data_IF_929352504527
#
_entry.id   IF_929352504527
#
_cell.length_a   1.000
_cell.length_b   1.000
_cell.length_c   1.000
_cell.angle_alpha   90.00
_cell.angle_beta   90.00
_cell.angle_gamma   90.00
#
_symmetry.space_group_name_H-M   'P 1'
#
loop_
_entity.id
_entity.type
_entity.pdbx_description
1 polymer ?
#
# COMPACT_ATOMS: atom_id res chain seq x y z
N UNK A 1 -3.62 4.52 8.73
CA UNK A 1 -2.90 3.16 8.49
C UNK A 1 -3.57 2.11 7.25
N UNK A 2 -3.84 1.06 8.58
CA UNK A 2 -4.72 -0.29 7.55
C UNK A 2 -5.61 0.80 6.83
N UNK A 3 -6.48 1.23 7.04
CA UNK A 3 -7.73 1.48 6.00
C UNK A 3 -6.66 2.39 4.82
N UNK A 4 -5.57 3.13 5.05
CA UNK A 4 -4.73 3.59 3.70
C UNK A 4 -4.18 3.08 2.88
N UNK A 5 -3.98 1.63 3.43
CA UNK A 5 -2.78 0.35 3.00
C UNK A 5 -3.88 -0.54 1.96
N UNK A 6 -4.97 -0.58 2.37
CA UNK A 6 -6.59 -1.24 1.62
C UNK A 6 -6.60 -0.01 0.38
N UNK A 7 -6.72 1.24 0.22
CA UNK A 7 -6.73 2.20 -0.76
C UNK A 7 -5.36 2.17 -1.36
N UNK A 8 -4.51 1.85 -1.14
CA UNK A 8 -3.42 1.75 -1.66
C UNK A 8 -3.35 0.75 -2.76
N UNK A 9 -3.61 -0.52 -2.53
CA UNK A 9 -3.87 -1.66 -3.32
C UNK A 9 -4.57 -1.67 -4.42
N UNK A 10 -6.24 -0.99 -3.86
CA UNK A 10 -6.90 -0.92 -4.34
C UNK A 10 -7.19 0.03 -5.75
N UNK A 11 -6.01 1.49 -5.72
CA UNK A 11 -5.98 2.53 -6.40
C UNK A 11 -5.32 2.59 -7.67
N UNK A 12 -4.55 1.10 -7.86
CA UNK A 12 -3.68 0.96 -9.16
C UNK A 12 -3.04 1.95 -9.60
N UNK A 13 -2.26 3.18 -8.66
CA UNK A 13 -1.54 3.95 -8.70
C UNK A 13 -0.10 3.96 -9.36
N UNK A 14 0.66 3.88 -10.50
CA UNK A 14 1.77 3.72 -10.60
C UNK A 14 2.67 4.38 -9.95
N UNK A 15 4.08 4.06 -9.34
CA UNK A 15 4.78 4.34 -8.16
C UNK A 15 5.58 6.00 -8.82
N UNK A 16 5.45 6.33 -10.20
CA UNK A 16 6.07 7.70 -10.39
C UNK A 16 4.41 9.00 -10.16
N UNK A 17 3.54 8.64 -10.08
CA UNK A 17 2.25 9.32 -9.67
C UNK A 17 1.92 8.83 -8.17
N UNK A 18 2.26 8.06 -7.32
CA UNK A 18 1.89 7.52 -6.03
C UNK A 18 2.66 8.67 -4.70
N UNK A 19 3.97 9.15 -5.42
CA UNK A 19 4.85 9.56 -4.64
C UNK A 19 4.19 10.88 -4.80
N UNK A 20 4.02 11.59 -5.90
CA UNK A 20 3.40 13.33 -5.64
C UNK A 20 2.28 13.28 -5.00
N UNK A 21 1.38 12.20 -4.73
CA UNK A 21 0.05 12.05 -4.23
C UNK A 21 0.69 12.28 -2.48
N UNK A 22 1.45 11.27 -2.17
CA UNK A 22 1.80 11.45 -0.70
C UNK A 22 2.60 12.60 -0.64
N UNK A 23 3.64 13.15 -1.27
CA UNK A 23 3.73 14.44 -0.69
C UNK A 23 2.69 15.82 -0.76
N UNK A 24 1.52 15.85 -1.63
CA UNK A 24 0.62 16.85 -1.79
C UNK A 24 -0.57 16.51 -0.37
N UNK A 25 -0.25 15.07 0.12
CA UNK A 25 -1.33 14.67 1.45
C UNK A 25 -0.64 15.16 2.53
N UNK A 26 0.87 15.06 2.78
CA UNK A 26 1.77 15.81 3.82
C UNK A 26 1.29 16.89 3.71
N UNK A 27 0.99 17.60 2.70
CA UNK A 27 1.04 19.04 2.67
C UNK A 27 -0.06 19.72 3.42
N UNK A 28 -1.48 18.95 3.21
CA UNK A 28 -2.87 19.14 3.74
C UNK A 28 -2.42 18.39 5.61
N UNK A 29 -1.56 18.12 5.82
CA UNK A 29 -1.11 17.78 7.76
C UNK A 29 -1.88 16.00 7.90
N UNK A 30 -1.77 15.28 6.91
CA UNK A 30 -2.42 13.74 7.02
C UNK A 30 -1.07 13.34 7.54
N UNK A 31 -1.10 12.52 8.80
CA UNK A 31 0.11 12.28 9.46
C UNK A 31 1.18 11.16 8.39
N UNK A 32 2.31 11.05 8.90
CA UNK A 32 3.36 10.52 7.80
C UNK A 32 3.52 9.11 7.66
N UNK A 33 2.73 8.33 9.08
CA UNK A 33 2.80 7.29 9.04
C UNK A 33 1.98 6.72 8.55
N UNK A 34 0.56 7.27 8.16
CA UNK A 34 -0.42 6.96 7.35
C UNK A 34 -0.08 7.37 6.02
N UNK A 35 0.51 7.94 5.44
CA UNK A 35 0.79 8.33 4.22
C UNK A 35 1.98 7.18 3.74
N UNK A 36 2.74 7.00 4.70
CA UNK A 36 3.95 5.89 4.26
C UNK A 36 3.05 4.43 4.06
N UNK A 37 2.32 3.98 4.84
CA UNK A 37 1.32 3.44 4.76
C UNK A 37 0.78 2.83 3.11
N UNK A 38 0.01 3.88 2.95
CA UNK A 38 -0.59 4.39 1.62
C UNK A 38 0.66 4.07 0.20
N UNK A 39 1.55 4.39 0.57
CA UNK A 39 2.49 4.69 -0.13
C UNK A 39 3.43 3.07 -0.89
N UNK A 40 3.76 2.54 0.33
CA UNK A 40 3.93 1.14 0.37
C UNK A 40 3.24 0.37 0.20
N UNK A 41 1.56 0.26 0.24
CA UNK A 41 0.84 -0.86 0.01
C UNK A 41 0.30 -0.55 -1.54
N UNK A 42 0.50 0.83 -2.29
CA UNK A 42 0.12 0.79 -3.44
C UNK A 42 1.10 0.59 -4.33
N UNK A 43 2.28 1.04 -3.55
CA UNK A 43 3.75 0.78 -4.63
C UNK A 43 3.93 -1.14 -4.71
N UNK A 44 3.66 -1.78 -3.51
CA UNK A 44 3.83 -3.59 -3.50
C UNK A 44 3.02 -4.56 -3.55
N UNK A 45 1.62 -3.91 -3.98
CA UNK A 45 0.30 -4.69 -4.65
C UNK A 45 -0.48 -3.99 -5.47
N UNK A 46 -1.25 -4.34 -6.55
CA UNK A 46 -2.12 -3.50 -7.12
C UNK A 46 -2.92 -4.65 -7.38
N UNK A 47 -4.37 -4.03 -7.58
CA UNK A 47 -5.40 -5.11 -8.31
C UNK A 47 -5.26 -5.56 -9.78
N UNK A 48 -4.82 -4.95 -10.75
CA UNK A 48 -4.61 -5.52 -11.65
C UNK A 48 -3.66 -7.14 -11.52
N UNK A 49 -2.42 -6.64 -10.52
CA UNK A 49 -1.60 -7.65 -10.72
C UNK A 49 -1.75 -8.68 -10.12
N UNK A 50 -2.46 -8.55 -8.99
CA UNK A 50 -3.69 -9.75 -8.11
C UNK A 50 -4.28 -10.32 -9.28
N UNK A 51 -5.35 -9.69 -10.02
CA UNK A 51 -6.13 -10.23 -11.14
C UNK A 51 -5.59 -11.18 -12.14
N UNK A 52 -3.91 -10.68 -12.30
CA UNK A 52 -2.69 -11.33 -13.71
C UNK A 52 -2.05 -13.01 -12.62
N UNK A 53 -2.19 -12.60 -11.25
CA UNK A 53 -1.11 -13.35 -10.55
C UNK A 53 -2.24 -14.76 -9.62
N UNK A 54 -3.75 -14.24 -9.91
CA UNK A 54 -4.33 -15.78 -9.89
C UNK A 54 -5.20 -16.52 -10.77
N UNK A 55 -4.42 -15.99 -12.03
CA UNK A 55 -4.27 -16.89 -13.18
C UNK A 55 -3.70 -18.05 -13.44
N UNK A 56 -1.94 -17.83 -12.55
CA UNK A 56 -1.05 -18.65 -12.53
C UNK A 56 -0.84 -19.33 -10.88
N UNK A 57 -1.30 -18.37 -9.79
CA UNK A 57 -1.27 -19.06 -8.42
C UNK A 57 -2.31 -19.40 -7.91
N UNK A 58 -2.63 -20.35 -7.09
CA UNK A 58 -3.74 -20.39 -6.34
C UNK A 58 -4.18 -19.36 -5.32
N UNK A 59 -5.43 -18.90 -4.78
CA UNK A 59 -6.17 -18.02 -4.23
C UNK A 59 -5.19 -17.99 -2.48
N UNK A 60 -5.21 -19.02 -2.11
CA UNK A 60 -4.31 -19.34 -0.53
C UNK A 60 -2.07 -18.32 -0.45
N UNK A 61 -1.99 -18.54 -2.05
CA UNK A 61 -0.79 -17.77 -2.17
C UNK A 61 -0.86 -16.15 -2.46
N UNK A 62 -2.04 -15.94 -2.82
CA UNK A 62 -2.30 -14.81 -3.00
C UNK A 62 -2.57 -13.75 -1.87
N UNK A 63 -3.73 -14.55 -1.31
CA UNK A 63 -3.75 -14.19 -0.04
C UNK A 63 -3.05 -13.89 1.55
N UNK A 64 -1.63 -14.78 0.79
CA UNK A 64 -0.23 -14.83 1.80
C UNK A 64 0.19 -13.24 1.17
N UNK A 65 0.18 -12.77 -0.10
CA UNK A 65 1.03 -11.94 -0.79
C UNK A 65 0.75 -10.75 -0.35
N UNK A 66 -0.42 -10.65 -0.22
CA UNK A 66 -1.14 -9.40 -0.05
C UNK A 66 -1.18 -8.91 1.64
N UNK A 67 -1.43 -10.07 2.39
CA UNK A 67 -1.27 -10.01 3.79
C UNK A 67 -0.11 -9.64 4.37
N UNK A 68 0.98 -10.31 3.57
CA UNK A 68 2.54 -9.74 3.78
C UNK A 68 2.86 -8.01 3.59
N UNK A 69 2.04 -7.59 2.45
CA UNK A 69 2.14 -6.55 1.73
C UNK A 69 1.70 -5.47 2.83
N UNK A 70 0.33 -5.77 3.42
CA UNK A 70 -0.22 -5.20 4.14
C UNK A 70 0.48 -4.70 5.55
N UNK A 71 0.85 -6.19 6.23
CA UNK A 71 2.02 -5.76 7.30
C UNK A 71 2.85 -5.45 6.88
N UNK A 72 3.71 -5.06 6.06
CA UNK A 72 4.80 -4.39 5.71
C UNK A 72 4.26 -2.74 5.35
N UNK A 73 3.51 -2.63 4.75
CA UNK A 73 2.96 -1.33 5.08
C UNK A 73 2.57 -0.56 6.03
N UNK A 74 2.04 -1.34 6.75
CA UNK A 74 1.10 -1.04 8.32
C UNK A 74 2.10 -0.68 9.25
N UNK A 75 3.31 -2.23 9.58
CA UNK A 75 4.15 -1.84 10.23
C UNK A 75 5.61 -0.88 10.19
N UNK A 76 5.76 -0.62 8.77
CA UNK A 76 6.20 0.45 8.39
C UNK A 76 5.47 1.81 8.54
N UNK A 77 4.38 1.88 8.75
CA UNK A 77 3.94 3.09 8.59
C UNK A 77 3.78 3.25 10.19
N UNK A 78 3.77 2.48 11.11
CA UNK A 78 3.39 2.75 12.35
C UNK A 78 4.63 2.98 13.09
N UNK A 79 6.31 2.45 12.67
CA UNK A 79 7.45 2.95 12.91
C UNK A 79 7.15 4.10 12.63
N UNK A 80 6.58 4.84 11.48
CA UNK A 80 6.96 6.39 11.16
C UNK A 80 6.02 7.00 11.99
N UNK A 81 4.99 6.56 12.45
CA UNK A 81 4.32 7.43 13.47
C UNK A 81 4.91 7.59 14.69
N UNK A 82 5.73 6.55 15.40
CA UNK A 82 6.10 6.65 16.44
C UNK A 82 7.63 7.41 16.78
N UNK A 83 8.30 7.72 15.55
CA UNK A 83 9.63 8.60 15.40
C UNK A 83 9.01 9.74 15.26
#
# INVERSE_FOLDING_TARGET
MIFAAFIGILLYVRVEAIIPIGVALLGVGINEGVIMSFLIAGAGCSLPELILLKSIFKLNFLALFVGLVLCIAIGFGMIIYFL
#
